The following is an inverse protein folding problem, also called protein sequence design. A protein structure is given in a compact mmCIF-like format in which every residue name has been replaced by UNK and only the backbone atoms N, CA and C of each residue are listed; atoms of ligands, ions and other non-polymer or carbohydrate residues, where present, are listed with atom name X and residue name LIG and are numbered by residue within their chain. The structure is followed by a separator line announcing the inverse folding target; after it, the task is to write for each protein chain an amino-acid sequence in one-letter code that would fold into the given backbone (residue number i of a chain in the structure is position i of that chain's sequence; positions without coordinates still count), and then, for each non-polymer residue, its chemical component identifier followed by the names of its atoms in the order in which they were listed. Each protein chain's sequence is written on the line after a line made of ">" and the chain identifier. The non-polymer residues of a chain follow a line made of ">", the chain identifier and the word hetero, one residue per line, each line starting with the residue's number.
data_IF_598523398581
#
_entry.id   IF_598523398581
#
_cell.length_a   1.000
_cell.length_b   1.000
_cell.length_c   1.000
_cell.angle_alpha   90.00
_cell.angle_beta   90.00
_cell.angle_gamma   90.00
#
_symmetry.space_group_name_H-M   'P 1'
#
loop_
_entity.id
_entity.type
_entity.pdbx_description
1 polymer ?
#
# COMPACT_ATOMS: atom_id res chain seq x y z
N UNK A 1 10.16 7.78 -11.91
CA UNK A 1 9.24 7.01 -10.96
C UNK A 1 10.02 6.25 -9.93
N UNK A 2 10.77 6.82 -8.20
CA UNK A 2 11.12 5.11 -8.09
C UNK A 2 10.25 4.76 -7.47
N UNK A 3 10.98 3.12 -7.10
CA UNK A 3 9.70 2.25 -6.95
C UNK A 3 8.44 2.32 -5.27
N UNK A 4 8.02 1.95 -5.14
CA UNK A 4 6.93 2.35 -4.06
C UNK A 4 7.65 2.02 -2.82
N UNK A 5 7.69 1.99 -1.91
CA UNK A 5 8.59 1.63 -0.53
C UNK A 5 7.28 1.28 0.87
N UNK A 6 7.91 0.35 1.14
CA UNK A 6 6.86 -0.38 2.54
C UNK A 6 6.85 0.48 3.77
N UNK A 7 6.24 1.29 4.15
CA UNK A 7 6.20 2.32 5.32
C UNK A 7 5.88 1.15 6.38
N UNK A 8 4.74 0.28 6.42
CA UNK A 8 4.08 -0.70 7.74
C UNK A 8 3.51 -2.14 7.05
N UNK A 9 3.84 -2.85 8.00
CA UNK A 9 2.96 -3.58 7.86
C UNK A 9 2.42 -4.23 8.83
N UNK A 10 1.33 -5.10 9.19
CA UNK A 10 0.84 -6.18 10.30
C UNK A 10 -0.43 -6.75 10.05
N UNK A 11 -0.30 -7.59 11.09
CA UNK A 11 -2.09 -8.61 11.33
C UNK A 11 -2.43 -8.07 12.47
N UNK A 12 -4.06 -8.28 12.51
CA UNK A 12 -4.51 -8.69 13.52
C UNK A 12 -4.40 -6.89 14.23
N UNK A 13 -4.49 -6.83 15.29
CA UNK A 13 -4.96 -5.59 16.06
C UNK A 13 -3.68 -4.73 15.44
N UNK A 14 -2.72 -4.85 14.88
CA UNK A 14 -1.43 -4.31 14.53
C UNK A 14 -1.87 -3.40 12.78
N UNK A 15 -2.86 -4.28 11.84
CA UNK A 15 -3.41 -3.60 10.68
C UNK A 15 -5.04 -3.14 11.05
N UNK A 16 -4.92 -3.20 12.10
CA UNK A 16 -6.44 -2.10 12.11
C UNK A 16 -5.78 -0.70 12.27
N UNK A 17 -4.75 -0.88 13.49
CA UNK A 17 -4.04 0.75 13.65
C UNK A 17 -4.02 1.23 12.90
N UNK A 18 -2.86 0.43 11.44
CA UNK A 18 -2.49 0.63 10.21
C UNK A 18 -3.59 1.61 9.74
N UNK A 19 -4.96 1.15 9.89
CA UNK A 19 -5.80 1.40 8.84
C UNK A 19 -6.71 2.63 9.65
N UNK A 20 -6.68 2.53 11.07
CA UNK A 20 -7.13 3.71 11.55
C UNK A 20 -6.03 4.99 11.54
N UNK A 21 -4.46 4.51 11.47
CA UNK A 21 -3.47 5.90 11.12
C UNK A 21 -3.88 6.82 9.40
N UNK A 22 -4.04 6.12 8.89
CA UNK A 22 -4.14 5.82 7.31
C UNK A 22 -5.65 7.07 6.87
N UNK A 23 -6.90 6.52 7.67
CA UNK A 23 -7.87 7.32 7.83
C UNK A 23 -7.19 8.47 8.52
N UNK A 24 -6.91 8.61 9.75
CA UNK A 24 -6.67 10.29 10.45
C UNK A 24 -5.74 10.96 9.28
N UNK A 25 -5.24 10.32 8.24
CA UNK A 25 -4.17 11.12 7.26
C UNK A 25 -4.74 11.10 5.67
N UNK A 26 -6.45 10.77 6.25
CA UNK A 26 -6.97 10.96 4.53
C UNK A 26 -6.29 10.22 4.01
N UNK A 27 -5.71 8.78 4.10
CA UNK A 27 -4.79 8.05 2.91
C UNK A 27 -5.52 7.08 2.47
N UNK A 28 -6.04 7.00 1.37
CA UNK A 28 -6.81 5.84 0.65
C UNK A 28 -6.40 4.30 0.85
N UNK A 29 -7.55 3.33 1.39
CA UNK A 29 -7.20 1.65 1.68
C UNK A 29 -7.76 1.38 0.33
N UNK A 30 -6.96 0.47 0.04
CA UNK A 30 -7.56 -0.42 -1.37
C UNK A 30 -7.31 -1.85 -0.41
N UNK A 31 -8.23 -2.77 -0.30
CA UNK A 31 -8.33 -4.10 0.04
C UNK A 31 -7.92 -5.35 -1.18
N UNK A 32 -7.57 -5.66 -1.06
CA UNK A 32 -6.77 -6.68 -1.39
C UNK A 32 -5.76 -7.90 -1.20
N UNK A 33 -6.69 -8.93 -0.07
CA UNK A 33 -5.92 -9.50 0.34
C UNK A 33 -5.22 -10.74 0.29
N UNK A 34 -4.88 -11.36 -1.50
CA UNK A 34 -4.09 -11.89 -1.82
C UNK A 34 -2.60 -11.00 -1.86
N UNK A 35 -2.69 -9.74 -2.69
CA UNK A 35 -1.62 -9.11 -2.23
C UNK A 35 -0.67 -8.50 -1.31
N UNK A 36 -1.80 -8.16 -0.56
CA UNK A 36 -1.69 -8.03 1.09
C UNK A 36 -0.31 -8.82 1.44
N UNK A 37 -1.21 -10.20 1.31
CA UNK A 37 -0.37 -11.33 1.97
C UNK A 37 0.86 -11.72 1.62
N UNK A 38 0.80 -11.39 -0.16
CA UNK A 38 2.29 -11.64 -0.96
C UNK A 38 3.57 -10.33 -0.56
N UNK A 39 2.91 -9.33 0.06
CA UNK A 39 3.78 -7.91 0.35
C UNK A 39 4.25 -8.06 1.93
N UNK A 40 3.09 -8.75 2.70
CA UNK A 40 3.79 -9.14 3.76
C UNK A 40 4.75 -9.83 4.20
N UNK A 41 4.57 -11.07 3.11
CA UNK A 41 5.87 -12.07 3.25
C UNK A 41 7.39 -11.74 2.22
N UNK A 42 7.23 -10.98 1.77
CA UNK A 42 8.02 -10.62 0.71
C UNK A 42 8.87 -9.23 0.80
N UNK A 43 8.80 -8.22 1.43
CA UNK A 43 9.00 -7.18 2.02
C UNK A 43 9.05 -6.28 3.43
N UNK A 44 10.34 -5.99 3.73
CA UNK A 44 10.40 -5.99 4.99
C UNK A 44 9.89 -4.10 4.94
N UNK A 45 9.96 -3.98 5.94
CA UNK A 45 9.42 -2.03 6.68
C UNK A 45 10.56 -1.33 5.78
N UNK A 46 10.37 -0.22 5.38
CA UNK A 46 11.16 0.94 4.80
C UNK A 46 11.69 0.28 3.15
N UNK A 47 12.15 -1.21 2.63
CA UNK A 47 12.48 -1.54 1.52
C UNK A 47 11.02 -1.32 0.59
N UNK A 48 11.60 -1.08 -0.47
CA UNK A 48 11.35 -1.31 -1.54
C UNK A 48 10.06 -1.79 -1.70
N UNK A 49 8.99 -2.45 -2.96
CA UNK A 49 8.54 -3.46 -3.32
C UNK A 49 9.33 -4.35 -4.04
N UNK A 50 9.35 -5.52 -3.96
CA UNK A 50 9.47 -6.51 -4.74
C UNK A 50 9.34 -6.45 -6.38
N UNK A 51 10.26 -6.39 -7.26
CA UNK A 51 10.01 -6.49 -8.58
C UNK A 51 8.66 -7.14 -9.10
N UNK A 52 8.71 -8.49 -8.71
CA UNK A 52 7.18 -9.70 -9.18
C UNK A 52 6.21 -8.66 -8.60
N UNK A 53 6.20 -7.84 -7.63
CA UNK A 53 4.76 -7.33 -7.37
C UNK A 53 4.81 -6.06 -7.94
N UNK A 54 5.72 -4.95 -8.70
CA UNK A 54 5.67 -3.77 -9.50
C UNK A 54 4.01 -3.45 -9.98
N UNK A 55 3.28 -4.67 -11.00
CA UNK A 55 2.40 -4.77 -11.68
C UNK A 55 1.37 -4.50 -10.85
N UNK A 56 1.42 -5.57 -9.88
CA UNK A 56 -0.11 -5.61 -9.16
C UNK A 56 0.06 -3.89 -8.04
N UNK A 57 0.88 -3.66 -7.42
CA UNK A 57 0.79 -2.54 -6.72
C UNK A 57 0.74 -1.44 -7.80
N UNK A 58 1.18 -1.39 -8.88
CA UNK A 58 0.91 -0.27 -9.85
C UNK A 58 -0.26 0.05 -10.37
N UNK A 59 -1.26 -1.44 -10.73
CA UNK A 59 -2.60 -0.82 -10.90
C UNK A 59 -3.20 -0.58 -9.91
N UNK A 60 -2.89 -0.49 -8.33
CA UNK A 60 -3.99 -0.17 -7.21
C UNK A 60 -3.58 1.25 -7.23
N UNK A 61 -2.03 1.73 -7.36
CA UNK A 61 -1.65 3.23 -7.57
C UNK A 61 -2.35 4.01 -8.47
N UNK A 62 -2.19 3.07 -9.73
CA UNK A 62 -3.12 3.51 -10.50
C UNK A 62 -4.90 3.85 -10.91
N UNK A 63 -5.17 3.07 -9.62
CA UNK A 63 -6.58 2.91 -9.76
C UNK A 63 -6.52 4.25 -8.40
N UNK A 64 -6.43 4.30 -7.42
CA UNK A 64 -6.48 5.17 -6.30
C UNK A 64 -6.10 7.12 -7.28
N UNK A 65 -5.51 7.00 -8.27
CA UNK A 65 -4.70 8.01 -8.59
C UNK A 65 -6.22 8.50 -9.53
N UNK A 66 -6.86 7.62 -10.03
CA UNK A 66 -8.39 7.80 -10.87
C UNK A 66 -9.39 8.30 -10.05
N UNK A 67 -9.24 7.97 -7.90
CA UNK A 67 -10.23 8.15 -7.83
C UNK A 67 -10.02 9.23 -7.60
N UNK A 68 -8.82 9.81 -7.21
CA UNK A 68 -8.49 11.25 -6.38
C UNK A 68 -8.36 12.66 -7.96
N UNK A 69 -9.08 12.00 -8.91
CA UNK A 69 -9.04 13.23 -9.84
C UNK A 69 -7.49 13.56 -10.17
N UNK A 70 -6.71 12.48 -10.47
CA UNK A 70 -4.97 12.86 -10.81
C UNK A 70 -4.52 13.56 -9.67
N UNK A 71 -5.02 13.55 -8.55
CA UNK A 71 -4.29 14.60 -7.26
C UNK A 71 -3.89 13.22 -6.68
N UNK A 72 -2.70 12.98 -5.85
CA UNK A 72 -1.76 12.00 -4.81
C UNK A 72 -1.22 12.90 -3.83
N UNK A 73 -1.84 12.34 -2.64
CA UNK A 73 -1.45 13.22 -1.11
C UNK A 73 0.22 13.20 -1.05
N UNK A 74 0.57 13.76 -0.86
CA UNK A 74 1.97 14.42 -0.42
C UNK A 74 3.01 15.78 -1.01
#
# INVERSE_FOLDING_TARGET
>A
MSAPVCLAKGTDELALRIREVAAEHSIPVVENPPLAQSLYKSVEVGQEIPAHLFRAVAEILAYIYRLMNGRLPG
#
